data_IF_237471918211
#
_entry.id   IF_237471918211
#
_cell.length_a   1.000
_cell.length_b   1.000
_cell.length_c   1.000
_cell.angle_alpha   90.00
_cell.angle_beta   90.00
_cell.angle_gamma   90.00
#
_symmetry.space_group_name_H-M   'P 1'
#
loop_
_entity.id
_entity.type
_entity.pdbx_description
1 polymer ?
#
# COMPACT_ATOMS: atom_id res chain seq x y z
N UNK A 1 -54.61 -19.02 14.23
CA UNK A 1 -52.75 -19.51 14.69
C UNK A 1 -51.67 -18.25 14.10
N UNK A 2 -51.61 -17.78 15.34
CA UNK A 2 -50.45 -16.33 15.21
C UNK A 2 -48.91 -17.56 14.93
N UNK A 3 -48.46 -17.33 13.79
CA UNK A 3 -47.26 -18.06 13.71
C UNK A 3 -45.94 -16.86 14.65
N UNK A 4 -45.38 -17.56 15.39
CA UNK A 4 -44.40 -16.80 16.22
C UNK A 4 -43.09 -17.27 15.68
N UNK A 5 -42.65 -15.82 14.43
CA UNK A 5 -41.22 -15.73 13.78
C UNK A 5 -40.44 -15.61 14.62
N UNK A 6 -39.56 -16.44 14.97
CA UNK A 6 -38.34 -16.61 15.63
C UNK A 6 -37.46 -15.20 15.48
N UNK A 7 -37.44 -14.21 16.68
CA UNK A 7 -36.59 -13.19 16.60
C UNK A 7 -35.10 -13.69 16.07
N UNK A 8 -34.24 -12.62 15.16
CA UNK A 8 -33.15 -13.40 15.25
C UNK A 8 -32.05 -12.60 15.72
N UNK A 9 -31.33 -12.94 16.37
CA UNK A 9 -30.80 -12.79 17.84
C UNK A 9 -29.89 -11.42 17.66
N UNK A 10 -30.18 -10.45 17.82
CA UNK A 10 -29.02 -8.80 17.33
C UNK A 10 -27.96 -8.58 17.87
N UNK A 11 -27.71 -10.05 19.07
CA UNK A 11 -26.66 -9.73 19.99
C UNK A 11 -25.41 -10.16 19.03
N UNK A 12 -25.56 -10.72 17.70
CA UNK A 12 -23.86 -10.98 17.29
C UNK A 12 -23.32 -9.68 16.48
N UNK A 13 -23.96 -8.59 15.78
CA UNK A 13 -23.91 -7.35 15.78
C UNK A 13 -22.93 -6.35 16.31
N UNK A 14 -23.64 -6.52 17.74
CA UNK A 14 -23.20 -5.44 18.81
C UNK A 14 -22.10 -5.87 18.87
N UNK A 15 -21.07 -7.25 19.12
CA UNK A 15 -19.83 -7.12 19.41
C UNK A 15 -18.94 -6.92 18.73
N UNK A 16 -19.33 -6.87 16.76
CA UNK A 16 -18.27 -6.70 16.28
C UNK A 16 -18.35 -5.23 15.83
N UNK A 17 -19.47 -4.34 16.10
CA UNK A 17 -19.60 -2.61 16.19
C UNK A 17 -18.43 -1.75 16.65
N UNK A 18 -17.93 -2.44 17.56
CA UNK A 18 -16.72 -1.93 18.40
C UNK A 18 -15.63 -1.75 17.47
N UNK A 19 -15.14 -3.28 17.45
CA UNK A 19 -13.88 -3.43 16.21
C UNK A 19 -14.19 -3.06 15.07
N UNK A 20 -14.90 -2.48 14.59
CA UNK A 20 -15.41 -1.72 13.10
C UNK A 20 -14.44 -0.14 13.46
N UNK A 21 -15.00 0.32 14.49
CA UNK A 21 -15.19 1.26 15.01
C UNK A 21 -13.60 2.12 15.72
N UNK A 22 -12.88 1.08 16.18
CA UNK A 22 -11.50 1.25 16.52
C UNK A 22 -10.64 1.16 15.17
N UNK A 23 -9.16 1.71 15.69
CA UNK A 23 -7.79 2.11 14.02
C UNK A 23 -7.75 0.38 13.85
N UNK A 24 -6.99 -0.03 13.10
CA UNK A 24 -6.79 -1.26 12.59
C UNK A 24 -5.62 -1.65 13.12
N UNK A 25 -4.96 -2.53 14.45
CA UNK A 25 -3.76 -3.00 14.63
C UNK A 25 -2.84 -3.00 13.30
N UNK A 26 -1.57 -3.44 13.90
CA UNK A 26 -0.71 -3.64 12.96
C UNK A 26 -0.64 -5.01 12.56
N UNK A 27 -1.32 -6.23 12.97
CA UNK A 27 -1.21 -7.27 12.27
C UNK A 27 -2.70 -7.59 11.28
N UNK A 28 -4.20 -6.32 11.42
CA UNK A 28 -4.83 -6.52 10.85
C UNK A 28 -4.67 -5.91 9.41
N UNK A 29 -3.48 -4.95 9.74
CA UNK A 29 -3.02 -3.67 7.94
C UNK A 29 -2.69 -4.52 7.72
N UNK A 30 -1.26 -5.48 8.19
CA UNK A 30 -0.69 -6.24 7.26
C UNK A 30 -1.46 -7.22 6.68
N UNK A 31 -2.44 -7.79 7.00
CA UNK A 31 -2.99 -8.41 6.21
C UNK A 31 -3.86 -8.12 5.43
N UNK A 32 -4.58 -7.03 5.76
CA UNK A 32 -5.50 -6.09 4.73
C UNK A 32 -4.42 -6.28 3.71
N UNK A 33 -2.89 -5.59 3.70
CA UNK A 33 -2.43 -5.06 2.44
C UNK A 33 -1.83 -6.48 1.61
N UNK A 34 -1.57 -7.94 2.42
CA UNK A 34 -1.20 -8.73 1.70
C UNK A 34 -2.57 -9.40 0.40
N UNK A 35 -3.95 -9.41 1.37
CA UNK A 35 -5.28 -9.23 0.68
C UNK A 35 -4.96 -8.76 -0.75
N UNK A 36 -5.12 -7.35 -0.40
CA UNK A 36 -4.94 -6.23 -1.27
C UNK A 36 -4.05 -6.35 -2.54
N UNK A 37 -2.88 -6.89 -2.20
CA UNK A 37 -1.68 -6.99 -3.07
C UNK A 37 -2.01 -8.04 -3.83
N UNK A 38 -2.64 -9.05 -3.36
CA UNK A 38 -2.43 -10.53 -3.43
C UNK A 38 -4.09 -10.20 -5.05
N UNK A 39 -4.65 -9.33 -4.46
CA UNK A 39 -6.13 -8.89 -5.42
C UNK A 39 -5.38 -8.07 -6.69
N UNK A 40 -4.54 -7.27 -6.60
CA UNK A 40 -4.21 -6.58 -7.16
C UNK A 40 -3.51 -7.42 -8.49
N UNK A 41 -2.72 -7.79 -7.85
CA UNK A 41 -1.67 -8.93 -8.59
C UNK A 41 -2.62 -9.61 -9.33
N UNK A 42 -3.01 -10.72 -8.79
CA UNK A 42 -3.92 -11.66 -9.60
C UNK A 42 -5.12 -11.33 -10.66
N UNK A 43 -5.36 -10.25 -10.03
CA UNK A 43 -6.49 -9.16 -10.77
C UNK A 43 -6.20 -8.58 -12.09
N UNK A 44 -4.94 -7.81 -12.01
CA UNK A 44 -4.44 -7.40 -13.13
C UNK A 44 -5.49 -5.74 -13.39
N UNK A 45 -5.12 -5.59 -14.97
CA UNK A 45 -6.53 -4.52 -15.17
C UNK A 45 -7.94 -5.01 -15.03
N UNK A 46 -8.07 -6.33 -15.31
CA UNK A 46 -9.44 -6.64 -15.68
C UNK A 46 -10.46 -6.70 -14.17
N UNK A 47 -9.71 -6.89 -13.12
CA UNK A 47 -10.10 -6.32 -11.64
C UNK A 47 -9.79 -5.59 -10.34
N UNK A 48 -9.29 -4.37 -11.51
CA UNK A 48 -9.57 -3.42 -10.35
C UNK A 48 -10.45 -2.96 -9.42
N UNK A 49 -11.45 -2.80 -9.52
CA UNK A 49 -12.62 -2.59 -8.76
C UNK A 49 -12.06 -3.30 -7.62
N UNK A 50 -11.81 -4.40 -7.27
CA UNK A 50 -11.47 -5.01 -6.15
C UNK A 50 -10.58 -4.46 -5.14
N UNK A 51 -9.33 -4.08 -5.89
CA UNK A 51 -8.41 -3.29 -4.91
C UNK A 51 -8.83 -2.00 -4.65
N UNK A 52 -9.62 -1.21 -5.75
CA UNK A 52 -10.04 -0.07 -5.49
C UNK A 52 -11.16 -0.11 -4.59
N UNK A 53 -11.59 -0.97 -4.46
CA UNK A 53 -12.68 -1.46 -3.22
C UNK A 53 -12.14 -1.44 -1.67
N UNK A 54 -11.27 -2.06 -1.91
CA UNK A 54 -10.32 -2.57 -0.43
C UNK A 54 -9.37 -1.30 0.06
N UNK A 55 -9.14 -0.57 -0.99
CA UNK A 55 -8.38 0.66 -0.67
C UNK A 55 -9.25 1.60 0.15
N UNK A 56 -10.77 1.99 -0.61
CA UNK A 56 -11.60 2.68 0.04
C UNK A 56 -11.84 2.89 1.21
N UNK A 57 -12.70 1.14 1.74
CA UNK A 57 -12.80 0.62 2.89
C UNK A 57 -11.58 0.99 3.88
N UNK A 58 -10.23 0.52 2.88
CA UNK A 58 -9.10 0.82 4.12
C UNK A 58 -9.24 2.68 4.39
N UNK A 59 -9.26 2.94 3.64
CA UNK A 59 -8.97 4.59 3.84
C UNK A 59 -10.10 5.65 4.93
N UNK A 60 -11.45 4.41 4.44
CA UNK A 60 -12.61 5.31 5.60
C UNK A 60 -12.29 4.26 7.14
N UNK A 61 -11.61 3.06 6.90
CA UNK A 61 -11.43 2.56 8.36
C UNK A 61 -10.25 3.63 9.38
N UNK A 62 -9.30 3.50 8.54
CA UNK A 62 -8.18 4.18 9.54
C UNK A 62 -8.69 5.98 9.57
N UNK A 63 -9.90 6.71 9.17
CA UNK A 63 -10.27 7.62 9.30
C UNK A 63 -9.13 8.64 8.35
N UNK A 64 -8.80 8.53 7.19
CA UNK A 64 -7.82 9.91 6.68
C UNK A 64 -8.05 11.12 7.09
N UNK A 65 -6.60 11.29 7.21
CA UNK A 65 -6.83 12.77 7.41
C UNK A 65 -6.34 13.61 5.72
N UNK A 66 -6.01 14.88 5.71
CA UNK A 66 -5.12 15.66 5.06
C UNK A 66 -3.49 15.24 4.54
N UNK A 67 -3.24 14.89 5.52
CA UNK A 67 -1.68 14.23 5.31
C UNK A 67 -1.58 13.46 5.07
N UNK A 68 -2.63 12.54 5.18
CA UNK A 68 -2.54 10.88 4.29
C UNK A 68 -2.99 11.30 2.80
N UNK A 69 -4.03 12.27 2.82
CA UNK A 69 -4.25 12.22 0.57
C UNK A 69 -3.29 12.19 0.51
N UNK A 70 -2.37 13.59 0.69
CA UNK A 70 -1.51 14.26 0.20
C UNK A 70 -0.11 13.16 0.32
N UNK A 71 -0.10 12.46 1.44
CA UNK A 71 1.30 11.52 1.54
C UNK A 71 0.91 10.06 -0.10
N UNK A 72 -0.33 9.73 -0.06
CA UNK A 72 -0.85 8.64 -0.70
C UNK A 72 -0.28 8.95 -2.46
N UNK A 73 -0.66 10.47 -2.80
CA UNK A 73 -0.58 10.88 -4.08
C UNK A 73 0.53 11.05 -4.53
N UNK A 74 1.70 11.95 -3.31
CA UNK A 74 2.55 11.92 -3.92
C UNK A 74 3.83 10.56 -3.73
N UNK A 75 3.26 9.40 -3.20
CA UNK A 75 3.91 8.37 -3.40
C UNK A 75 3.30 7.14 -4.51
N UNK A 76 2.22 7.65 -4.34
CA UNK A 76 1.45 6.62 -5.77
C UNK A 76 2.39 7.75 -7.22
N UNK A 77 2.50 8.87 -6.98
CA UNK A 77 3.40 9.78 -8.58
C UNK A 77 4.93 9.40 -8.50
N UNK A 78 5.54 9.05 -7.31
CA UNK A 78 7.00 8.57 -6.85
C UNK A 78 7.30 7.33 -7.40
N UNK A 79 6.30 6.41 -7.11
CA UNK A 79 6.24 5.06 -7.34
C UNK A 79 5.96 4.87 -8.54
N UNK A 80 5.19 5.42 -9.32
CA UNK A 80 4.79 5.05 -10.94
C UNK A 80 6.18 5.76 -11.72
N UNK A 81 6.57 6.94 -11.29
CA UNK A 81 7.58 7.39 -12.00
C UNK A 81 8.89 6.54 -11.76
N UNK A 82 9.18 5.59 -10.27
CA UNK A 82 10.39 5.09 -10.24
C UNK A 82 9.80 3.43 -11.14
N UNK A 83 8.65 2.90 -11.31
CA UNK A 83 8.57 1.89 -12.13
C UNK A 83 8.50 2.03 -13.36
N UNK A 84 8.22 3.38 -14.35
CA UNK A 84 8.10 3.99 -15.32
C UNK A 84 9.04 4.28 -15.59
N UNK A 85 10.40 4.63 -14.88
CA UNK A 85 12.30 4.65 -15.13
C UNK A 85 12.52 2.98 -15.37
N UNK A 86 11.89 1.92 -14.35
CA UNK A 86 12.85 0.60 -14.58
C UNK A 86 12.09 0.31 -16.31
N UNK A 87 11.06 0.31 -16.42
CA UNK A 87 9.92 0.19 -17.45
C UNK A 87 11.29 0.35 -19.08
N UNK A 88 11.28 1.86 -18.86
CA UNK A 88 11.82 2.57 -19.76
C UNK A 88 13.61 2.29 -19.93
N UNK A 89 14.35 1.72 -18.89
CA UNK A 89 15.60 1.01 -18.67
C UNK A 89 15.78 -0.68 -18.85
N UNK A 90 14.25 -1.21 -19.46
CA UNK A 90 14.21 -2.12 -19.71
C UNK A 90 14.35 -3.34 -18.58
N UNK A 91 14.74 -3.05 -17.11
CA UNK A 91 14.61 -4.13 -16.16
C UNK A 91 13.31 -4.55 -15.64
N UNK A 92 12.22 -3.56 -15.98
CA UNK A 92 10.78 -4.25 -16.13
C UNK A 92 9.98 -4.18 -17.50
N UNK A 93 9.38 -5.51 -17.82
CA UNK A 93 8.26 -6.14 -19.24
C UNK A 93 7.16 -6.09 -18.74
N UNK A 94 6.34 -5.23 -19.35
CA UNK A 94 5.09 -6.21 -19.32
C UNK A 94 4.39 -6.25 -20.16
N UNK A 95 3.79 -7.49 -20.55
CA UNK A 95 3.04 -7.78 -22.07
C UNK A 95 2.35 -7.21 -23.09
N UNK A 96 1.24 -6.29 -21.96
CA UNK A 96 0.10 -6.10 -22.45
C UNK A 96 0.20 -4.41 -22.87
N UNK A 97 1.27 -3.67 -22.45
CA UNK A 97 1.76 -1.84 -22.09
C UNK A 97 2.95 -2.12 -22.26
N UNK A 98 3.19 -1.01 -22.74
CA UNK A 98 4.68 -0.23 -22.63
C UNK A 98 4.81 1.04 -21.49
N UNK A 99 3.73 1.32 -20.86
CA UNK A 99 3.53 1.70 -19.40
C UNK A 99 3.02 0.79 -18.59
N UNK A 100 3.46 1.21 -17.44
CA UNK A 100 3.12 0.88 -16.37
C UNK A 100 1.61 0.25 -15.70
N UNK A 101 0.92 -0.66 -15.61
CA UNK A 101 -0.09 -1.44 -15.76
C UNK A 101 -1.13 -0.78 -14.55
N UNK A 102 -2.25 -0.40 -14.68
CA UNK A 102 -2.85 0.28 -13.23
C UNK A 102 -3.25 -0.28 -12.10
N UNK A 103 -3.09 -1.55 -12.45
CA UNK A 103 -3.24 -2.58 -10.68
C UNK A 103 -2.00 -1.92 -10.18
N UNK A 104 -0.64 -1.96 -10.63
CA UNK A 104 0.85 -1.31 -10.05
C UNK A 104 0.61 -0.18 -9.64
N UNK A 105 -0.37 0.76 -10.07
CA UNK A 105 -0.62 2.58 -9.61
C UNK A 105 -1.24 2.41 -8.34
N UNK A 106 -2.74 1.42 -8.43
CA UNK A 106 -3.53 1.17 -7.02
C UNK A 106 -2.64 0.01 -6.34
N UNK A 107 -1.44 -0.27 -6.52
CA UNK A 107 -0.37 -1.28 -5.51
C UNK A 107 0.39 -0.14 -4.73
N UNK A 108 0.48 0.44 -5.61
CA UNK A 108 1.48 1.98 -4.81
C UNK A 108 0.59 2.69 -3.53
N UNK A 109 -0.96 2.97 -4.15
CA UNK A 109 -1.37 3.57 -3.31
C UNK A 109 -2.10 3.00 -1.90
N UNK A 110 -2.46 1.14 -2.12
CA UNK A 110 -2.59 0.52 -1.32
C UNK A 110 -1.19 0.42 -0.21
N UNK A 111 0.04 0.31 -0.38
CA UNK A 111 1.01 0.74 0.17
C UNK A 111 1.21 1.66 0.96
N UNK A 112 1.16 3.12 0.25
CA UNK A 112 0.89 4.37 1.20
C UNK A 112 0.40 3.79 1.99
N UNK A 113 -0.83 3.50 2.34
CA UNK A 113 -1.80 3.69 3.00
C UNK A 113 -1.68 2.91 4.47
N UNK A 114 -0.26 2.10 4.00
CA UNK A 114 -0.07 1.27 5.00
C UNK A 114 1.31 1.54 5.92
N UNK A 115 2.12 2.46 5.36
CA UNK A 115 3.66 3.53 5.70
C UNK A 115 3.22 3.93 7.09
N UNK A 116 1.97 5.03 6.83
CA UNK A 116 1.71 5.67 8.55
C UNK A 116 0.87 4.52 9.83
N UNK A 117 0.86 3.48 9.69
CA UNK A 117 -0.30 2.54 10.08
C UNK A 117 1.43 1.18 10.59
N UNK A 118 0.81 0.28 9.86
CA UNK A 118 1.86 -1.16 10.56
C UNK A 118 3.05 -1.02 10.09
N UNK A 119 3.39 -0.40 9.42
CA UNK A 119 4.57 -0.01 8.70
C UNK A 119 5.58 0.73 9.51
N UNK A 120 5.18 1.83 10.24
CA UNK A 120 5.58 2.88 11.19
C UNK A 120 6.72 2.15 11.72
N UNK A 121 6.16 0.91 12.91
CA UNK A 121 7.38 0.30 13.81
C UNK A 121 8.49 0.63 13.47
N UNK A 122 9.07 0.28 11.68
CA UNK A 122 10.27 0.46 11.77
C UNK A 122 10.51 1.93 11.33
N UNK A 123 9.86 3.21 11.74
CA UNK A 123 10.11 4.61 11.28
C UNK A 123 11.50 5.20 12.54
N UNK A 124 11.98 4.15 13.15
CA UNK A 124 12.57 5.02 14.38
C UNK A 124 14.35 4.62 14.30
N UNK A 125 13.74 3.35 13.21
CA UNK A 125 15.81 3.21 13.14
C UNK A 125 16.04 3.03 11.51
N UNK A 126 16.39 4.25 10.83
CA UNK A 126 17.03 4.40 9.38
C UNK A 126 17.06 3.01 8.79
N UNK A 127 18.93 2.18 9.23
CA UNK A 127 19.23 1.07 9.02
C UNK A 127 17.68 -0.37 9.07
N UNK A 128 16.72 -0.46 9.99
CA UNK A 128 15.98 -1.35 10.28
C UNK A 128 14.92 -1.02 9.03
N UNK A 129 14.62 0.40 8.95
CA UNK A 129 13.88 0.45 7.72
C UNK A 129 14.64 0.45 6.10
N UNK A 130 15.47 0.66 6.02
CA UNK A 130 16.31 0.27 4.73
C UNK A 130 16.24 -0.99 4.12
N UNK A 131 16.28 -2.11 5.41
CA UNK A 131 16.83 -3.25 5.24
C UNK A 131 15.27 -4.02 4.89
N UNK A 132 14.04 -3.69 5.95
CA UNK A 132 12.72 -3.88 5.80
C UNK A 132 12.65 -3.78 4.45
N UNK A 133 12.67 -2.09 3.96
CA UNK A 133 12.01 -1.64 2.83
C UNK A 133 13.01 -2.33 1.50
N UNK A 134 14.33 -2.51 1.40
CA UNK A 134 15.08 -3.48 0.69
C UNK A 134 14.63 -4.98 0.05
N UNK A 135 14.68 -5.71 1.37
CA UNK A 135 14.36 -7.17 0.90
C UNK A 135 12.84 -7.34 0.99
N UNK A 136 11.62 -6.30 1.41
CA UNK A 136 10.32 -6.37 1.37
C UNK A 136 9.97 -5.90 -0.09
N UNK A 137 10.49 -5.19 -0.66
CA UNK A 137 10.14 -4.49 -2.02
C UNK A 137 10.85 -5.36 -2.65
N UNK A 138 12.06 -5.66 -2.89
CA UNK A 138 12.49 -6.61 -3.58
C UNK A 138 12.02 -8.03 -3.64
N UNK A 139 10.97 -8.35 -2.65
CA UNK A 139 10.80 -9.88 -2.18
C UNK A 139 9.19 -9.68 -3.40
N UNK A 140 8.92 -8.67 -3.42
CA UNK A 140 7.47 -7.99 -3.59
C UNK A 140 7.13 -8.14 -5.10
N UNK A 141 8.50 -7.66 -5.54
CA UNK A 141 8.70 -7.52 -7.29
C UNK A 141 8.86 -9.10 -7.75
N UNK A 142 9.34 -9.53 -7.07
CA UNK A 142 10.19 -10.99 -7.51
C UNK A 142 9.32 -11.77 -7.42
N UNK A 143 7.68 -11.73 -6.48
CA UNK A 143 6.90 -12.83 -6.33
C UNK A 143 5.99 -12.23 -7.70
N UNK A 144 5.97 -11.05 -7.92
CA UNK A 144 5.30 -10.93 -9.41
C UNK A 144 5.73 -11.44 -10.74
N UNK A 145 7.28 -11.52 -10.54
CA UNK A 145 8.06 -11.86 -11.46
C UNK A 145 7.90 -13.81 -11.70
N UNK A 146 7.34 -14.34 -10.61
CA UNK A 146 6.93 -15.52 -10.09
C UNK A 146 5.79 -15.73 -10.78
N UNK A 147 4.34 -15.09 -10.34
CA UNK A 147 3.33 -15.23 -10.95
C UNK A 147 3.19 -14.31 -12.41
N UNK A 148 4.02 -14.40 -13.10
CA UNK A 148 4.59 -13.86 -14.19
C UNK A 148 3.49 -12.34 -14.60
N UNK A 149 3.38 -11.38 -13.84
CA UNK A 149 2.69 -10.45 -14.04
C UNK A 149 3.46 -9.61 -14.32
N UNK A 150 4.88 -9.33 -14.30
CA UNK A 150 6.35 -8.41 -14.61
C UNK A 150 7.20 -9.56 -15.05
N UNK A 151 7.68 -9.35 -15.72
CA UNK A 151 9.12 -9.35 -16.53
C UNK A 151 10.54 -8.95 -16.48
N UNK A 152 11.61 -9.44 -16.08
CA UNK A 152 12.49 -9.14 -15.45
C UNK A 152 13.33 -9.11 -17.19
N UNK A 153 13.67 -7.99 -17.85
CA UNK A 153 14.24 -8.03 -18.95
C UNK A 153 16.11 -8.03 -18.11
N UNK A 154 16.30 -7.73 -17.79
CA UNK A 154 17.91 -7.86 -16.70
C UNK A 154 17.94 -9.13 -16.55
N UNK A 155 19.42 -9.58 -16.42
CA UNK A 155 19.56 -10.68 -15.14
C UNK A 155 18.91 -10.42 -13.66
N UNK A 156 18.18 -11.76 -13.64
CA UNK A 156 17.56 -12.08 -12.20
C UNK A 156 18.31 -10.91 -10.67
N UNK A 157 19.80 -11.67 -10.91
CA UNK A 157 20.80 -10.36 -10.03
C UNK A 157 20.91 -9.50 -9.96
N UNK A 158 20.92 -8.46 -11.12
CA UNK A 158 21.00 -7.41 -11.05
C UNK A 158 19.32 -6.41 -11.23
N UNK A 159 18.78 -7.54 -11.35
CA UNK A 159 17.25 -6.83 -11.01
C UNK A 159 17.14 -6.49 -9.48
N UNK A 160 17.35 -8.03 -9.05
CA UNK A 160 17.03 -7.65 -7.43
C UNK A 160 17.89 -6.94 -6.26
N UNK A 161 19.38 -6.61 -6.83
CA UNK A 161 20.34 -5.57 -6.73
C UNK A 161 19.72 -4.33 -6.73
N UNK A 162 19.31 -3.85 -7.57
CA UNK A 162 18.68 -2.80 -8.30
C UNK A 162 17.66 -2.17 -7.03
N UNK A 163 16.43 -3.39 -7.31
CA UNK A 163 14.92 -3.00 -6.44
C UNK A 163 15.83 -2.96 -4.78
N UNK A 164 16.55 -3.83 -4.52
CA UNK A 164 16.84 -3.48 -2.84
C UNK A 164 17.79 -2.10 -2.72
N UNK A 165 18.55 -1.93 -4.14
CA UNK A 165 19.22 -0.53 -3.42
C UNK A 165 18.27 0.71 -3.59
N UNK A 166 17.29 0.71 -4.38
CA UNK A 166 15.92 1.49 -4.61
C UNK A 166 15.26 1.81 -2.88
N UNK A 167 14.75 0.55 -2.69
CA UNK A 167 13.80 0.17 -1.64
C UNK A 167 14.67 0.64 -0.08
N UNK A 168 15.68 0.06 -0.46
CA UNK A 168 16.70 0.51 0.66
C UNK A 168 16.40 2.39 1.06
N UNK A 169 16.68 3.04 0.43
CA UNK A 169 16.73 4.64 0.41
C UNK A 169 14.71 4.59 0.39
N UNK A 170 14.01 4.33 -0.22
CA UNK A 170 12.84 4.55 -0.44
C UNK A 170 12.47 4.80 0.74
N UNK A 171 11.95 3.76 1.33
CA UNK A 171 11.05 3.52 2.53
C UNK A 171 11.35 4.45 3.79
N UNK A 172 12.88 4.55 3.98
CA UNK A 172 13.23 5.18 5.03
C UNK A 172 12.80 7.17 4.56
N UNK A 173 12.86 7.31 3.46
CA UNK A 173 12.40 8.51 2.80
C UNK A 173 11.48 9.24 2.64
N UNK A 174 10.39 7.91 2.75
CA UNK A 174 9.14 8.11 2.54
C UNK A 174 8.29 8.09 4.51
N UNK A 175 9.26 7.74 5.74
CA UNK A 175 9.04 7.85 6.55
C UNK A 175 9.16 9.44 6.94
N UNK A 176 10.20 10.33 6.41
CA UNK A 176 10.59 11.81 6.51
C UNK A 176 9.49 12.43 5.94
N UNK A 177 9.11 11.87 4.64
CA UNK A 177 8.13 12.64 4.07
C UNK A 177 6.54 12.62 4.51
N UNK A 178 5.99 11.40 5.49
CA UNK A 178 5.18 11.77 6.03
C UNK A 178 4.92 12.54 7.43
N UNK A 179 6.06 12.30 8.27
CA UNK A 179 6.45 13.22 9.23
C UNK A 179 6.53 15.01 8.02
N UNK A 180 7.33 15.27 7.56
CA UNK A 180 7.14 16.76 7.00
C UNK A 180 5.33 17.12 6.59
N UNK A 181 4.90 16.51 6.53
CA UNK A 181 3.58 16.43 5.48
C UNK A 181 2.99 16.41 6.74
N UNK A 182 2.77 15.64 7.46
CA UNK A 182 2.17 15.72 9.18
C UNK A 182 2.09 17.12 10.07
N UNK A 183 3.74 17.71 9.81
CA UNK A 183 3.92 19.15 10.39
C UNK A 183 3.39 19.86 9.87
N UNK A 184 3.70 19.93 8.55
CA UNK A 184 2.62 21.36 7.75
C UNK A 184 1.34 21.28 7.85
N UNK A 185 0.65 19.94 7.45
CA UNK A 185 -0.80 19.93 7.97
C UNK A 185 -1.46 20.74 9.18
N UNK A 186 -0.74 20.29 10.20
CA UNK A 186 -0.84 21.11 11.43
C UNK A 186 -0.83 22.85 11.79
N UNK A 187 0.96 22.92 11.47
CA UNK A 187 1.26 24.26 11.21
C UNK A 187 0.18 25.31 10.38
N UNK A 188 -0.46 24.67 9.35
CA UNK A 188 -1.55 25.39 8.49
C UNK A 188 -2.78 25.57 9.19
N UNK A 189 -3.30 24.63 9.80
CA UNK A 189 -4.57 24.13 10.93
C UNK A 189 -3.89 25.62 11.60
N UNK A 190 -3.47 25.53 12.52
CA UNK A 190 -3.07 26.76 13.29
C UNK A 190 -2.43 28.10 13.67
N UNK A 191 -2.55 28.53 12.07
CA UNK A 191 -2.44 30.28 11.80
C UNK A 191 -3.76 30.90 11.65
N UNK A 192 -3.90 31.77 12.79
CA UNK A 192 -5.10 32.06 13.23
C UNK A 192 -5.25 33.23 11.78
N UNK A 193 -6.81 33.28 11.46
CA UNK A 193 -7.63 33.70 10.60
C UNK A 193 -7.49 35.68 11.17
#
# INVERSE_FOLDING_TARGET
>A
MASSFPRLRRHSLDAFLPLLTQRPGIVVNSLWFNAFWLSAVLGGNSMLAVPAALLVVHLWWIRMDLAEVIFILCVVLLGAAIDSVLVVYGVFEFSTTPLIPAWLILLWAGFAATVRHSLRVFDRHWAIAALFGGFGGATSYFAGEKLGVVGFGHSLQATLLTLVCIWMLLLPLLYRLSDLLTALVVAMSEKPS
#
